data_IF_579729015830
#
_entry.id   IF_579729015830
#
_cell.length_a   1.000
_cell.length_b   1.000
_cell.length_c   1.000
_cell.angle_alpha   90.00
_cell.angle_beta   90.00
_cell.angle_gamma   90.00
#
_symmetry.space_group_name_H-M   'P 1'
#
loop_
_entity.id
_entity.type
_entity.pdbx_description
1 polymer ?
#
# COMPACT_ATOMS: atom_id res chain seq x y z
N UNK A 1 3.27 -13.67 0.59
CA UNK A 1 2.81 -12.85 1.01
C UNK A 1 1.37 -13.34 0.96
N UNK A 2 0.40 -12.84 1.12
CA UNK A 2 -1.22 -13.69 0.95
C UNK A 2 -2.21 -12.39 0.91
N UNK A 3 -3.28 -12.97 -0.45
CA UNK A 3 -4.32 -11.62 0.01
C UNK A 3 -5.73 -12.07 0.83
N UNK A 4 -6.43 -11.15 1.60
CA UNK A 4 -7.12 -11.70 2.44
C UNK A 4 -8.76 -11.43 1.98
N UNK A 5 -8.81 -10.06 1.26
CA UNK A 5 -10.02 -9.29 1.18
C UNK A 5 -10.37 -9.16 -0.19
N UNK A 6 -11.29 -9.04 -0.78
CA UNK A 6 -11.91 -8.42 -2.45
C UNK A 6 -13.02 -7.81 -2.25
N UNK A 7 -13.37 -7.23 -2.87
CA UNK A 7 -14.49 -6.04 -3.66
C UNK A 7 -14.36 -5.88 -4.69
N UNK A 8 -15.80 -6.01 -5.31
CA UNK A 8 -15.95 -5.60 -6.96
C UNK A 8 -16.05 -4.60 -6.50
N UNK A 9 -15.60 -3.75 -7.65
CA UNK A 9 -16.04 -2.34 -8.41
C UNK A 9 -16.76 -2.37 -9.21
N UNK A 10 -17.82 -1.58 -8.84
CA UNK A 10 -19.26 -1.59 -10.38
C UNK A 10 -19.30 0.31 -10.39
N UNK A 11 -18.45 -0.07 -11.79
CA UNK A 11 -18.71 1.37 -12.42
C UNK A 11 -20.16 2.00 -12.49
N UNK A 12 -20.10 3.67 -12.18
CA UNK A 12 -21.90 4.41 -12.14
C UNK A 12 -22.53 3.76 -13.11
N UNK A 13 -22.18 3.16 -14.66
CA UNK A 13 -22.75 2.82 -15.49
C UNK A 13 -23.68 1.37 -15.05
N UNK A 14 -23.03 0.81 -14.59
CA UNK A 14 -23.46 -0.59 -13.87
C UNK A 14 -24.59 -0.63 -13.16
N UNK A 15 -24.70 0.38 -12.15
CA UNK A 15 -25.60 0.72 -10.95
C UNK A 15 -26.64 0.98 -11.18
N UNK A 16 -26.51 1.83 -12.25
CA UNK A 16 -27.34 2.69 -13.23
C UNK A 16 -28.91 2.13 -13.99
N UNK A 17 -27.73 0.83 -14.36
CA UNK A 17 -29.12 -0.52 -14.60
C UNK A 17 -29.10 -1.02 -13.99
N UNK A 18 -30.50 -1.19 -13.53
CA UNK A 18 -30.96 -2.39 -12.60
C UNK A 18 -31.35 -3.67 -12.57
N UNK A 19 -32.30 -3.51 -14.27
CA UNK A 19 -31.63 -5.08 -14.64
C UNK A 19 -30.69 -4.97 -15.17
N UNK A 20 -30.07 -4.90 -15.59
CA UNK A 20 -28.38 -5.47 -15.55
C UNK A 20 -28.04 -6.08 -14.41
N UNK A 21 -27.92 -5.36 -13.42
CA UNK A 21 -27.75 -4.95 -11.81
C UNK A 21 -28.39 -6.91 -11.71
N UNK A 22 -29.26 -6.59 -11.62
CA UNK A 22 -30.55 -8.05 -11.55
C UNK A 22 -30.56 -8.99 -12.04
N UNK A 23 -29.58 -9.23 -13.32
CA UNK A 23 -29.72 -10.30 -14.24
C UNK A 23 -28.16 -11.20 -13.98
N UNK A 24 -27.12 -10.34 -13.40
CA UNK A 24 -25.70 -10.17 -13.20
C UNK A 24 -26.07 -10.78 -11.35
N UNK A 25 -26.84 -10.56 -10.87
CA UNK A 25 -27.18 -10.74 -9.20
C UNK A 25 -26.40 -9.88 -8.14
N UNK A 26 -26.19 -8.74 -8.82
CA UNK A 26 -25.91 -7.83 -7.42
C UNK A 26 -26.73 -7.72 -6.86
N UNK A 27 -26.31 -7.70 -5.05
CA UNK A 27 -27.28 -7.55 -4.24
C UNK A 27 -28.21 -6.21 -4.40
N UNK A 28 -29.21 -5.89 -4.58
CA UNK A 28 -30.12 -4.99 -3.96
C UNK A 28 -29.77 -4.15 -3.37
N UNK A 29 -30.35 -2.90 -3.88
CA UNK A 29 -29.84 -1.05 -3.19
C UNK A 29 -28.03 -1.41 -3.25
N UNK A 30 -27.31 -1.86 -4.12
CA UNK A 30 -26.02 -1.49 -4.34
C UNK A 30 -25.67 -0.51 -4.70
N UNK A 31 -25.23 0.61 -4.23
CA UNK A 31 -24.91 1.94 -4.73
C UNK A 31 -23.34 1.91 -5.39
N UNK A 32 -23.56 2.94 -6.92
CA UNK A 32 -22.20 3.59 -6.94
C UNK A 32 -21.12 3.67 -5.88
N UNK A 33 -20.04 3.26 -5.61
CA UNK A 33 -19.05 3.39 -4.53
C UNK A 33 -17.38 3.48 -5.37
N UNK A 34 -17.01 4.89 -4.94
CA UNK A 34 -15.47 5.13 -5.20
C UNK A 34 -13.85 4.14 -4.82
N UNK A 35 -13.36 4.05 -5.29
CA UNK A 35 -12.32 2.90 -4.73
C UNK A 35 -11.61 3.08 -3.27
N UNK A 36 -12.09 5.27 -3.15
CA UNK A 36 -11.56 5.40 -1.68
C UNK A 36 -12.68 4.71 -0.68
N UNK A 37 -13.77 4.54 -1.12
CA UNK A 37 -14.75 4.42 -0.09
C UNK A 37 -15.18 2.72 -0.10
N UNK A 38 -14.20 2.16 -0.97
CA UNK A 38 -14.33 0.72 -1.24
C UNK A 38 -13.24 -0.02 0.00
N UNK A 39 -11.98 0.86 -0.27
CA UNK A 39 -10.27 0.63 0.38
C UNK A 39 -11.02 1.11 2.34
N UNK A 40 -11.43 2.27 2.08
CA UNK A 40 -11.77 2.38 3.58
C UNK A 40 -13.43 1.41 4.40
N UNK A 41 -14.01 0.89 3.66
CA UNK A 41 -14.41 -0.54 3.82
C UNK A 41 -13.86 -2.02 4.05
N UNK A 42 -12.96 -1.87 2.88
CA UNK A 42 -12.40 -3.27 3.15
C UNK A 42 -10.79 -2.99 4.50
N UNK A 43 -10.64 -2.13 4.52
CA UNK A 43 -9.40 -1.70 6.24
C UNK A 43 -10.94 -1.91 6.87
N UNK A 44 -11.77 -0.74 7.10
CA UNK A 44 -12.70 -1.64 8.64
C UNK A 44 -12.74 -3.00 8.69
N UNK A 45 -13.28 -3.51 7.95
CA UNK A 45 -13.28 -5.07 7.52
C UNK A 45 -12.29 -5.33 8.40
N UNK A 46 -10.89 -5.19 7.80
CA UNK A 46 -9.66 -6.01 8.11
C UNK A 46 -9.34 -5.46 9.40
N UNK A 47 -9.90 -4.38 9.93
CA UNK A 47 -9.17 -3.51 11.58
C UNK A 47 -10.22 -4.43 12.68
N UNK A 48 -11.90 -4.37 12.06
CA UNK A 48 -12.66 -5.14 12.97
C UNK A 48 -12.31 -6.96 13.35
N UNK A 49 -11.88 -7.45 12.31
CA UNK A 49 -11.18 -8.62 12.06
C UNK A 49 -9.97 -9.23 13.14
N UNK A 50 -9.59 -8.01 13.58
CA UNK A 50 -7.82 -8.10 14.32
C UNK A 50 -6.79 -8.43 13.16
N UNK A 51 -6.91 -8.16 12.12
CA UNK A 51 -5.73 -8.37 11.50
C UNK A 51 -4.64 -7.68 11.80
N UNK A 52 -3.36 -8.31 12.48
CA UNK A 52 -2.27 -7.93 12.86
C UNK A 52 -0.97 -6.45 11.82
N UNK A 53 -2.23 -6.12 10.96
CA UNK A 53 -1.80 -4.81 10.27
C UNK A 53 -1.18 -3.59 10.99
N UNK A 54 -0.08 -3.76 11.12
CA UNK A 54 1.04 -2.47 11.24
C UNK A 54 1.48 -1.11 10.52
N UNK A 55 0.85 -1.62 9.32
CA UNK A 55 1.17 -0.34 8.89
C UNK A 55 -0.26 -0.20 7.66
N UNK A 56 -0.71 0.33 7.42
CA UNK A 56 -1.24 0.86 5.44
C UNK A 56 -0.65 1.21 4.33
N UNK A 57 -0.06 0.61 3.49
CA UNK A 57 0.45 1.01 2.34
C UNK A 57 -0.67 1.04 0.95
N UNK A 58 -0.34 1.98 0.04
CA UNK A 58 -1.52 2.59 -1.03
C UNK A 58 -0.86 3.76 -2.15
N UNK A 59 -1.19 3.31 -3.34
CA UNK A 59 -1.24 3.48 -4.61
C UNK A 59 -1.20 5.09 -4.64
N UNK A 60 -0.91 5.60 -5.49
CA UNK A 60 -1.13 7.59 -5.71
C UNK A 60 -2.79 7.73 -5.78
N UNK A 61 -3.78 6.67 -6.48
CA UNK A 61 -5.02 6.67 -5.92
C UNK A 61 -5.58 6.75 -4.43
N UNK A 62 -5.25 6.05 -3.77
CA UNK A 62 -5.23 5.56 -2.10
C UNK A 62 -4.65 6.81 -1.24
N UNK A 63 -3.60 8.01 -2.29
CA UNK A 63 -3.30 9.03 -1.68
C UNK A 63 -3.69 10.32 -1.20
N UNK A 64 -5.16 10.36 -1.33
CA UNK A 64 -5.84 11.51 -1.47
C UNK A 64 -5.77 11.89 0.38
N UNK A 65 -6.00 13.18 0.64
CA UNK A 65 -6.45 13.91 2.21
C UNK A 65 -7.15 12.83 2.60
N UNK A 66 -8.64 12.21 2.61
CA UNK A 66 -9.75 11.53 2.51
C UNK A 66 -9.40 10.37 3.34
N UNK A 67 -8.65 9.70 2.44
CA UNK A 67 -8.33 8.61 3.48
C UNK A 67 -7.18 8.46 4.17
N UNK A 68 -6.48 9.80 3.97
CA UNK A 68 -5.05 10.08 5.32
C UNK A 68 -5.64 10.27 6.26
N UNK A 69 -6.28 11.28 6.57
CA UNK A 69 -7.12 11.73 7.62
C UNK A 69 -7.80 11.12 8.10
N UNK A 70 -9.05 10.18 7.59
CA UNK A 70 -9.61 9.15 7.90
C UNK A 70 -8.67 7.75 8.67
N UNK A 71 -7.58 7.83 8.44
CA UNK A 71 -6.31 6.70 9.13
C UNK A 71 -6.10 6.98 10.66
N UNK A 72 -5.41 8.72 10.04
CA UNK A 72 -5.13 9.67 11.26
C UNK A 72 -5.92 9.32 12.49
N UNK A 73 -7.79 9.55 12.42
CA UNK A 73 -8.35 9.29 13.16
C UNK A 73 -8.51 8.18 13.72
N UNK A 74 -8.36 6.88 13.26
CA UNK A 74 -8.23 5.78 14.00
C UNK A 74 -6.90 5.28 14.59
N UNK A 75 -5.99 6.54 14.38
CA UNK A 75 -4.66 5.94 14.43
C UNK A 75 -4.04 4.70 14.17
N UNK A 76 -4.02 4.40 12.93
CA UNK A 76 -3.67 3.44 11.64
C UNK A 76 -2.47 4.32 11.32
N UNK A 77 -1.00 3.92 11.23
CA UNK A 77 -0.24 4.13 10.50
C UNK A 77 0.06 3.76 9.14
N UNK A 78 0.91 5.27 8.30
CA UNK A 78 0.23 4.58 6.90
C UNK A 78 1.15 5.31 6.28
N UNK A 79 1.94 4.75 4.60
CA UNK A 79 2.75 5.04 3.92
C UNK A 79 1.80 5.53 2.38
N UNK A 80 1.29 6.53 1.65
CA UNK A 80 0.73 6.62 0.66
C UNK A 80 1.22 7.61 -0.25
N UNK A 81 1.21 6.80 -1.40
CA UNK A 81 2.19 7.36 -2.33
C UNK A 81 0.97 8.57 -2.49
N UNK A 82 1.44 9.77 -3.29
CA UNK A 82 0.98 11.17 -3.86
C UNK A 82 1.56 11.44 -5.20
N UNK A 83 0.97 12.48 -5.60
CA UNK A 83 1.15 13.13 -6.63
C UNK A 83 2.17 14.18 -6.63
N UNK A 84 3.05 14.59 -7.09
CA UNK A 84 4.29 15.14 -7.08
C UNK A 84 3.61 17.15 -6.67
N UNK A 85 2.49 17.41 -6.94
CA UNK A 85 2.09 18.74 -6.62
C UNK A 85 1.35 18.42 -5.18
N UNK A 86 1.18 17.68 -4.06
CA UNK A 86 0.60 17.43 -3.40
C UNK A 86 1.35 18.51 -2.27
N UNK A 87 0.48 19.11 -1.44
CA UNK A 87 0.98 19.82 -0.79
C UNK A 87 1.79 19.16 0.92
N UNK A 88 2.60 19.58 1.35
CA UNK A 88 3.08 19.64 2.44
C UNK A 88 3.65 20.48 3.41
N UNK A 89 3.65 20.42 4.97
CA UNK A 89 3.94 21.84 5.93
C UNK A 89 5.54 21.62 5.58
N UNK A 90 6.07 22.42 5.79
CA UNK A 90 7.75 22.71 6.00
C UNK A 90 7.72 23.79 6.89
N UNK A 91 8.62 23.41 7.92
CA UNK A 91 8.32 24.99 9.04
C UNK A 91 7.11 25.46 8.55
N UNK A 92 7.05 27.03 8.88
CA UNK A 92 5.79 27.76 8.76
C UNK A 92 4.94 27.68 7.42
N UNK A 93 5.66 27.09 6.54
CA UNK A 93 4.92 27.41 4.91
C UNK A 93 4.52 25.87 4.48
N UNK A 94 3.92 26.08 3.51
CA UNK A 94 3.04 24.71 2.21
C UNK A 94 4.25 25.37 1.27
N UNK A 95 4.53 23.62 0.87
CA UNK A 95 5.36 23.60 -0.52
C UNK A 95 4.45 22.26 -0.85
N UNK A 96 4.45 22.17 -2.15
CA UNK A 96 4.56 20.79 -2.67
C UNK A 96 5.72 20.11 -2.38
N UNK A 97 5.35 18.69 -2.11
CA UNK A 97 6.51 17.54 -2.35
C UNK A 97 7.69 17.49 -3.12
N UNK A 98 7.04 18.02 -4.19
CA UNK A 98 8.19 18.36 -5.12
C UNK A 98 9.13 19.29 -4.98
N UNK A 99 8.44 20.39 -4.86
CA UNK A 99 9.47 21.62 -4.59
C UNK A 99 10.04 21.45 -3.43
N UNK A 100 9.58 20.53 -2.37
CA UNK A 100 10.39 20.45 -0.98
C UNK A 100 11.61 19.29 -1.22
N UNK A 101 11.38 18.39 -2.20
CA UNK A 101 12.72 17.13 -2.67
C UNK A 101 13.48 17.90 -3.54
N UNK A 102 12.80 19.28 -4.05
CA UNK A 102 14.34 19.84 -4.96
C UNK A 102 15.02 20.71 -4.02
N UNK A 103 14.73 21.06 -2.83
CA UNK A 103 15.48 22.22 -2.06
C UNK A 103 16.15 20.97 -0.95
N UNK A 104 16.11 19.57 -0.98
CA UNK A 104 16.76 18.98 -0.27
C UNK A 104 18.45 18.71 -0.40
N UNK A 105 18.85 18.74 0.34
CA UNK A 105 20.61 19.08 0.22
C UNK A 105 21.17 17.40 0.18
N UNK A 106 22.08 17.29 -0.50
CA UNK A 106 22.62 15.99 -1.00
C UNK A 106 22.94 14.68 0.89
N UNK A 107 22.51 15.48 1.94
CA UNK A 107 23.26 14.79 3.07
C UNK A 107 21.88 14.34 3.48
N UNK A 108 20.64 14.52 2.88
CA UNK A 108 19.29 14.37 3.14
C UNK A 108 18.63 12.87 2.51
N UNK A 109 19.53 12.20 1.82
CA UNK A 109 19.30 11.10 0.80
C UNK A 109 20.27 10.37 1.87
N UNK A 110 19.40 8.98 1.70
CA UNK A 110 20.17 8.13 2.62
C UNK A 110 19.19 6.88 1.44
N UNK A 111 20.55 5.74 1.10
CA UNK A 111 20.83 4.65 0.19
C UNK A 111 19.56 3.64 1.11
N UNK A 112 18.83 3.07 0.98
CA UNK A 112 17.94 2.43 1.58
C UNK A 112 17.46 1.22 0.62
N UNK A 113 17.90 -0.15 1.94
CA UNK A 113 17.77 -1.46 0.84
C UNK A 113 15.93 -1.88 1.00
N UNK A 114 15.43 -1.90 0.06
CA UNK A 114 13.99 -3.00 0.70
C UNK A 114 14.08 -3.75 0.32
N UNK A 115 13.54 -5.06 1.02
CA UNK A 115 13.99 -6.46 1.02
C UNK A 115 13.43 -7.09 -0.24
N UNK A 116 14.46 -7.94 -0.40
CA UNK A 116 14.23 -8.63 -1.95
C UNK A 116 13.46 -9.08 -2.58
N UNK A 117 12.86 -8.95 -3.96
CA UNK A 117 11.73 -9.38 -4.65
C UNK A 117 12.83 -10.54 -5.50
N UNK A 118 12.33 -11.05 -6.03
CA UNK A 118 12.58 -12.22 -7.22
C UNK A 118 13.78 -11.55 -8.11
N UNK A 119 13.92 -10.57 -8.05
CA UNK A 119 15.08 -9.44 -8.95
C UNK A 119 16.04 -9.64 -8.28
N UNK A 120 16.26 -9.50 -6.66
CA UNK A 120 17.33 -9.28 -5.87
C UNK A 120 16.55 -8.07 -4.91
N UNK A 121 18.04 -8.17 -3.69
CA UNK A 121 17.10 -6.57 -2.83
C UNK A 121 17.90 -5.47 -3.64
N UNK A 122 16.65 -4.71 -3.52
CA UNK A 122 16.07 -3.06 -4.32
C UNK A 122 16.76 -2.13 -3.95
N UNK A 123 17.78 -1.32 -3.79
CA UNK A 123 18.15 -0.20 -3.20
C UNK A 123 17.53 0.95 -3.95
N UNK A 124 17.20 1.91 -3.06
CA UNK A 124 16.79 2.83 -2.99
C UNK A 124 17.33 4.38 -2.56
N UNK A 125 17.31 5.55 -2.92
CA UNK A 125 17.73 6.43 -2.37
C UNK A 125 16.41 7.30 -1.96
N UNK A 126 16.67 7.62 -0.37
CA UNK A 126 15.08 7.94 0.53
C UNK A 126 15.93 9.13 1.21
N UNK A 127 14.60 9.84 1.20
CA UNK A 127 14.53 11.33 1.83
C UNK A 127 13.31 11.33 2.31
N UNK A 128 13.43 12.37 3.83
CA UNK A 128 12.20 12.23 4.42
C UNK A 128 12.22 13.55 5.45
N UNK A 129 11.13 14.38 5.58
CA UNK A 129 10.73 15.91 5.66
C UNK A 129 9.89 15.56 7.66
N UNK A 130 10.48 16.30 8.26
CA UNK A 130 9.67 16.00 9.51
C UNK A 130 8.40 17.26 9.30
N UNK A 131 7.60 17.03 9.43
CA UNK A 131 6.32 18.37 9.65
C UNK A 131 5.84 18.42 10.35
N UNK A 132 5.30 19.86 10.89
CA UNK A 132 4.25 20.32 11.64
C UNK A 132 3.19 19.19 11.69
N UNK A 133 2.62 18.77 12.86
CA UNK A 133 1.53 17.82 12.55
C UNK A 133 0.84 18.09 13.72
N UNK A 134 -0.53 17.86 13.50
CA UNK A 134 -1.39 18.05 14.53
C UNK A 134 -2.11 16.60 15.08
N UNK A 135 -1.32 16.15 15.02
CA UNK A 135 -1.21 14.38 15.62
C UNK A 135 -1.19 14.55 16.55
N UNK A 136 -0.36 15.55 17.41
CA UNK A 136 0.13 15.34 19.05
C UNK A 136 1.80 14.87 18.91
N UNK A 137 1.70 14.80 19.96
CA UNK A 137 3.59 14.09 20.67
C UNK A 137 4.06 12.83 20.18
N UNK A 138 2.94 12.12 20.31
CA UNK A 138 3.38 10.93 19.99
C UNK A 138 3.07 10.60 18.56
N UNK A 139 2.60 11.30 17.88
CA UNK A 139 3.04 10.85 16.11
C UNK A 139 3.11 12.08 15.34
N UNK A 140 3.81 11.70 13.99
CA UNK A 140 4.45 12.63 13.19
C UNK A 140 3.88 12.43 11.50
N UNK A 141 3.90 13.00 10.87
CA UNK A 141 3.98 12.87 9.59
C UNK A 141 4.64 13.39 8.77
N UNK A 142 4.95 12.41 7.82
CA UNK A 142 6.46 12.83 7.18
C UNK A 142 6.06 12.67 5.20
N UNK A 143 6.12 13.79 4.41
CA UNK A 143 6.48 13.60 3.28
C UNK A 143 7.73 12.74 3.06
N UNK A 144 7.70 11.97 2.10
CA UNK A 144 9.12 11.06 1.70
C UNK A 144 9.01 11.23 0.64
N UNK A 145 10.61 11.20 -0.59
CA UNK A 145 10.60 11.21 -1.33
C UNK A 145 11.56 9.98 -2.27
N UNK A 146 11.60 9.20 -2.90
CA UNK A 146 12.39 7.97 -3.42
C UNK A 146 13.23 8.54 -4.23
N UNK A 147 13.96 8.55 -4.68
CA UNK A 147 14.57 8.60 -5.73
C UNK A 147 15.29 7.16 -6.27
N UNK A 148 15.53 6.77 -7.79
CA UNK A 148 15.92 5.77 -8.29
C UNK A 148 17.27 6.32 -8.02
N UNK A 149 18.20 4.99 -8.37
CA UNK A 149 20.36 5.06 -8.37
C UNK A 149 20.19 5.35 -10.15
N UNK A 150 19.30 4.55 -11.18
CA UNK A 150 20.10 4.73 -12.24
C UNK A 150 19.30 5.96 -12.58
N UNK A 151 18.02 6.80 -12.31
CA UNK A 151 17.87 7.83 -12.94
C UNK A 151 17.45 8.78 -11.85
N UNK A 152 18.11 9.39 -11.71
CA UNK A 152 18.05 10.81 -10.60
C UNK A 152 16.85 11.40 -10.51
N UNK A 153 16.05 11.60 -12.16
CA UNK A 153 14.46 12.09 -12.50
C UNK A 153 13.14 11.39 -12.12
N UNK A 154 13.49 9.75 -11.85
CA UNK A 154 12.62 8.77 -11.62
C UNK A 154 12.73 9.14 -10.32
N UNK A 155 11.36 10.29 -9.48
CA UNK A 155 10.60 10.35 -8.37
C UNK A 155 9.82 10.27 -7.98
N UNK A 156 9.47 9.32 -6.54
CA UNK A 156 8.09 8.98 -5.96
C UNK A 156 8.28 9.45 -5.05
N UNK A 157 6.57 10.41 -4.84
CA UNK A 157 6.84 10.86 -3.46
C UNK A 157 5.43 9.88 -3.04
N UNK A 158 5.51 9.94 -1.45
CA UNK A 158 4.60 9.73 -0.64
C UNK A 158 4.40 10.31 0.71
N UNK A 159 3.23 10.35 1.53
CA UNK A 159 2.79 10.90 2.65
C UNK A 159 2.67 9.80 3.90
N UNK A 160 3.16 9.70 4.76
CA UNK A 160 3.58 8.96 5.77
C UNK A 160 2.91 9.43 7.04
N UNK A 161 2.42 8.79 8.05
CA UNK A 161 1.72 9.47 9.24
C UNK A 161 1.95 7.82 10.15
N UNK A 162 2.80 8.08 11.12
CA UNK A 162 2.86 7.03 12.17
C UNK A 162 3.52 7.35 14.22
N UNK A 163 4.21 6.55 14.55
CA UNK A 163 4.27 6.79 16.00
C UNK A 163 5.53 7.61 15.96
N UNK A 164 5.61 8.72 16.21
CA UNK A 164 6.63 9.33 16.52
C UNK A 164 8.25 8.32 16.69
N UNK A 165 8.97 7.40 17.12
CA UNK A 165 9.70 6.71 16.85
C UNK A 165 9.82 6.11 15.70
N UNK A 166 9.17 6.03 14.86
CA UNK A 166 9.16 5.24 13.53
C UNK A 166 10.42 5.44 12.96
N UNK A 167 11.24 4.55 12.72
CA UNK A 167 12.69 4.45 11.52
C UNK A 167 12.04 4.75 10.22
N UNK A 168 13.54 5.73 9.78
CA UNK A 168 13.29 5.88 8.25
C UNK A 168 13.29 4.56 7.12
N UNK A 169 14.20 3.78 8.16
CA UNK A 169 13.69 2.31 7.59
C UNK A 169 12.57 1.70 7.40
N UNK A 170 11.75 1.58 8.62
CA UNK A 170 10.40 1.18 8.40
C UNK A 170 9.19 2.13 7.72
N UNK A 171 9.62 3.27 7.42
CA UNK A 171 9.27 4.37 6.67
C UNK A 171 9.24 4.02 4.95
N UNK A 172 10.90 3.58 4.54
CA UNK A 172 10.73 3.09 3.25
C UNK A 172 10.40 2.19 3.30
N UNK A 173 10.90 1.01 4.28
CA UNK A 173 10.35 -0.27 4.08
C UNK A 173 8.19 -0.60 3.60
N UNK A 174 7.81 0.29 4.39
CA UNK A 174 6.06 0.18 4.21
C UNK A 174 6.00 1.09 2.84
N UNK A 175 6.68 2.48 2.43
CA UNK A 175 6.16 3.06 1.18
C UNK A 175 6.79 1.91 0.19
N UNK A 176 7.80 0.97 -0.03
CA UNK A 176 8.74 0.24 -0.95
C UNK A 176 7.82 -0.82 -1.04
N UNK A 177 6.75 -1.16 -0.08
CA UNK A 177 5.74 -2.59 -0.08
C UNK A 177 4.50 -2.80 -1.48
N UNK A 178 4.48 -1.91 -2.06
CA UNK A 178 3.82 -1.62 -3.20
C UNK A 178 4.52 -2.85 -4.28
N UNK A 179 5.91 -3.09 -4.65
CA UNK A 179 6.53 -3.93 -5.50
C UNK A 179 5.83 -5.86 -5.08
N UNK A 180 5.69 -5.45 -3.44
CA UNK A 180 4.87 -7.40 -2.92
C UNK A 180 3.82 -7.09 -3.19
N UNK A 181 3.16 -6.05 -3.87
CA UNK A 181 1.42 -6.57 -3.53
C UNK A 181 1.46 -6.48 -5.46
N UNK A 182 2.41 -6.33 -6.53
CA UNK A 182 2.14 -6.21 -7.77
C UNK A 182 3.38 -7.50 -7.90
N UNK A 183 3.96 -8.09 -7.75
CA UNK A 183 4.20 -9.53 -7.53
C UNK A 183 3.47 -10.85 -6.83
N UNK A 184 2.59 -10.50 -5.62
CA UNK A 184 1.57 -11.46 -5.35
C UNK A 184 -0.15 -11.35 -6.27
N UNK A 185 -0.33 -9.74 -6.65
CA UNK A 185 -0.83 -9.68 -8.07
C UNK A 185 -0.34 -10.76 -9.48
N UNK A 186 0.45 -10.60 -9.47
CA UNK A 186 1.02 -11.77 -10.67
C UNK A 186 1.02 -12.87 -10.32
N UNK A 187 1.74 -13.33 -8.92
CA UNK A 187 1.22 -15.09 -8.51
C UNK A 187 0.32 -15.46 -8.53
N UNK A 188 -0.70 -14.72 -8.10
CA UNK A 188 -2.39 -14.81 -7.63
C UNK A 188 -2.78 -15.37 -8.84
N UNK A 189 -2.39 -14.35 -10.01
CA UNK A 189 -3.21 -14.52 -11.31
C UNK A 189 -2.64 -16.00 -12.32
N UNK A 190 -1.17 -16.05 -12.04
CA UNK A 190 -0.71 -16.90 -12.56
C UNK A 190 -0.74 -18.30 -11.75
N UNK A 191 -0.90 -18.13 -10.40
CA UNK A 191 -0.71 -19.99 -9.80
C UNK A 191 -2.25 -20.09 -9.43
N UNK A 192 -2.98 -19.10 -9.01
CA UNK A 192 -3.85 -19.65 -7.84
C UNK A 192 -5.52 -19.01 -8.93
N UNK A 193 -5.32 -18.84 -10.38
CA UNK A 193 -6.25 -18.24 -11.24
C UNK A 193 -6.97 -17.24 -10.80
N UNK A 194 -6.36 -16.18 -10.44
CA UNK A 194 -7.18 -14.80 -9.78
C UNK A 194 -7.57 -14.23 -11.19
N UNK A 195 -7.69 -14.69 -12.27
CA UNK A 195 -8.31 -13.90 -13.67
C UNK A 195 -8.39 -14.91 -14.44
N UNK A 196 -8.82 -16.11 -14.05
CA UNK A 196 -8.97 -17.16 -14.93
C UNK A 196 -10.70 -17.29 -14.93
N UNK A 197 -11.06 -16.63 -14.61
CA UNK A 197 -12.83 -16.42 -14.55
C UNK A 197 -13.34 -16.06 -16.01
N UNK A 198 -14.49 -16.77 -16.17
CA UNK A 198 -15.86 -16.65 -17.67
C UNK A 198 -17.04 -16.18 -16.84
N UNK A 199 -16.79 -15.63 -15.35
CA UNK A 199 -18.17 -15.98 -14.65
C UNK A 199 -18.94 -14.16 -14.81
N UNK A 200 -20.69 -14.92 -14.92
CA UNK A 200 -21.19 -13.25 -15.59
C UNK A 200 -21.93 -12.71 -14.01
N UNK A 201 -22.17 -13.64 -13.00
CA UNK A 201 -22.44 -13.04 -11.96
C UNK A 201 -22.23 -12.51 -10.95
N UNK A 202 -22.22 -11.52 -9.97
CA UNK A 202 -21.96 -11.27 -8.87
C UNK A 202 -21.09 -12.48 -7.78
N UNK A 203 -22.11 -13.39 -7.41
CA UNK A 203 -22.43 -14.31 -6.69
C UNK A 203 -20.91 -15.69 -7.61
N UNK A 204 -20.71 -15.82 -8.52
CA UNK A 204 -19.83 -16.21 -9.15
C UNK A 204 -18.21 -15.89 -8.95
N UNK A 205 -18.84 -14.66 -9.17
CA UNK A 205 -17.39 -13.64 -9.12
C UNK A 205 -16.64 -13.80 -7.89
N UNK A 206 -17.79 -13.45 -6.69
CA UNK A 206 -17.08 -13.62 -4.87
C UNK A 206 -16.58 -15.11 -5.03
N UNK A 207 -17.38 -16.20 -5.85
CA UNK A 207 -17.19 -16.93 -5.10
C UNK A 207 -15.79 -17.80 -5.65
N UNK A 208 -15.62 -17.57 -6.85
CA UNK A 208 -14.41 -17.38 -7.53
C UNK A 208 -13.01 -17.07 -7.34
N UNK A 209 -13.13 -15.56 -6.79
CA UNK A 209 -12.01 -14.86 -5.93
C UNK A 209 -11.63 -15.03 -4.57
N UNK A 210 -12.78 -15.69 -3.90
CA UNK A 210 -13.00 -16.00 -2.43
C UNK A 210 -11.42 -17.75 -2.69
N UNK A 211 -11.85 -18.38 -3.78
CA UNK A 211 -10.81 -19.56 -3.70
C UNK A 211 -9.60 -19.42 -4.24
N UNK A 212 -9.62 -18.39 -5.34
CA UNK A 212 -8.62 -17.83 -5.98
C UNK A 212 -7.44 -17.43 -4.74
N UNK A 213 -8.19 -16.81 -3.75
CA UNK A 213 -7.46 -15.63 -3.06
C UNK A 213 -6.83 -16.87 -1.34
N UNK A 214 -8.24 -17.88 -1.41
CA UNK A 214 -7.37 -18.93 -0.16
C UNK A 214 -6.44 -19.86 -1.11
N UNK A 215 -6.70 -20.53 -2.00
CA UNK A 215 -5.28 -21.03 -2.93
C UNK A 215 -4.07 -20.23 -3.06
N UNK A 216 -3.98 -18.87 -3.07
CA UNK A 216 -3.13 -17.93 -2.97
C UNK A 216 -2.38 -18.00 -1.36
N UNK A 217 -2.87 -17.88 -0.69
CA UNK A 217 -2.44 -18.05 1.14
C UNK A 217 -2.00 -18.93 0.97
N UNK A 218 -2.33 -20.64 0.54
CA UNK A 218 -1.96 -21.63 1.10
C UNK A 218 -0.41 -22.30 0.34
N UNK A 219 -0.72 -21.37 -1.22
CA UNK A 219 0.63 -21.42 -1.65
C UNK A 219 1.78 -20.51 -1.15
N UNK A 220 1.74 -20.16 -0.64
CA UNK A 220 2.42 -18.49 0.50
C UNK A 220 2.77 -19.64 1.53
N UNK A 221 1.83 -20.30 1.94
CA UNK A 221 2.45 -20.81 3.44
C UNK A 221 3.26 -21.62 3.34
N UNK A 222 2.74 -22.62 1.71
CA UNK A 222 3.91 -23.40 1.74
C UNK A 222 5.37 -23.24 1.24
N UNK A 223 5.13 -22.05 0.34
CA UNK A 223 6.17 -21.83 0.53
C UNK A 223 7.46 -21.18 1.52
N UNK A 224 6.95 -20.82 2.03
CA UNK A 224 7.21 -20.01 3.52
C UNK A 224 7.58 -21.29 4.51
N UNK A 225 7.55 -22.41 4.80
CA UNK A 225 7.29 -23.30 5.18
C UNK A 225 9.01 -24.07 4.30
N UNK A 226 8.72 -24.14 2.90
CA UNK A 226 9.79 -24.68 2.77
C UNK A 226 11.49 -23.59 2.48
N UNK A 227 10.98 -22.47 2.85
CA UNK A 227 12.54 -21.34 2.90
C UNK A 227 13.34 -22.16 4.10
N UNK A 228 12.66 -22.68 5.20
CA UNK A 228 13.09 -22.59 6.47
C UNK A 228 13.13 -21.28 7.25
N UNK A 229 13.21 -21.05 8.54
CA UNK A 229 14.03 -20.04 9.20
C UNK A 229 15.27 -18.61 8.81
N UNK A 230 15.20 -17.96 9.01
CA UNK A 230 15.62 -16.62 8.09
C UNK A 230 17.22 -17.22 8.23
N UNK A 231 18.46 -17.77 7.41
CA UNK A 231 19.60 -17.35 8.20
C UNK A 231 20.26 -16.52 8.91
N UNK A 232 21.05 -17.06 10.08
CA UNK A 232 21.34 -15.90 11.23
C UNK A 232 22.40 -15.34 10.35
N UNK A 233 22.37 -13.97 10.02
CA UNK A 233 23.54 -13.39 9.60
C UNK A 233 24.91 -13.59 10.26
N UNK A 234 26.01 -14.25 10.59
CA UNK A 234 27.01 -14.04 11.26
C UNK A 234 27.78 -12.76 11.14
N UNK A 235 28.09 -12.03 12.22
CA UNK A 235 28.85 -10.88 12.96
C UNK A 235 29.85 -11.02 11.49
N UNK A 236 30.33 -9.90 10.87
CA UNK A 236 31.52 -9.80 10.34
C UNK A 236 32.88 -9.74 11.60
N UNK A 237 33.47 -10.38 11.78
CA UNK A 237 34.84 -10.35 12.64
C UNK A 237 35.46 -9.51 12.31
N UNK A 238 36.31 -8.12 12.85
CA UNK A 238 36.68 -7.07 12.74
C UNK A 238 38.10 -7.64 12.51
N UNK A 239 38.78 -7.50 11.37
CA UNK A 239 40.16 -7.34 11.28
C UNK A 239 40.63 -5.90 10.74
#
# INVERSE_FOLDING_TARGET
MAFLDRTLYLPEGWTGDPERCVAAGVPEGTAFSTKIRLAKAMLERAFAAGVPAAWVAGDEVYGVWELRRWLEERRRPYALAVRANQYGWAGSGQATVATLAKALPKRAWHGITIAAGSKGPRRYAWAWLETNSDLGPAWRRWPLVRKSRGDPEDLAYYIAAGPCRTTSTRLAQTAGARWSIEGGFESAKQEAGLADYEVRSSTGWHRHVTLALLAHAVLAAIRRLAEGPPKKSRPRSRS
#
